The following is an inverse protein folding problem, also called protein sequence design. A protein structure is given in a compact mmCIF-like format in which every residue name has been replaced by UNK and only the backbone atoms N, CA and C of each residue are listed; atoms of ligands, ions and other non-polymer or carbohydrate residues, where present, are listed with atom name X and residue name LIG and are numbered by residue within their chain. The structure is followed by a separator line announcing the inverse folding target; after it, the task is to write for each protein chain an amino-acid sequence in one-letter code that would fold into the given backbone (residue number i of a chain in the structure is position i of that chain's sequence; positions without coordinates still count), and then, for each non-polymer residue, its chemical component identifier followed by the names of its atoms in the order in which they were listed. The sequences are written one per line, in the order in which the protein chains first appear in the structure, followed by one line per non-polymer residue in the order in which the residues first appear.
data_IF_095466448114
#
_entry.id   IF_095466448114
#
_cell.length_a   1.000
_cell.length_b   1.000
_cell.length_c   1.000
_cell.angle_alpha   90.00
_cell.angle_beta   90.00
_cell.angle_gamma   90.00
#
_symmetry.space_group_name_H-M   'P 1'
#
loop_
_entity.id
_entity.type
_entity.pdbx_description
1 polymer ?
#
# COMPACT_ATOMS: atom_id res chain seq x y z
N UNK A 1 40.45 9.49 18.71
CA UNK A 1 40.31 10.49 17.27
C UNK A 1 39.34 9.25 16.08
N UNK A 2 37.98 9.71 16.72
CA UNK A 2 36.96 9.07 15.95
C UNK A 2 36.89 9.49 14.41
N UNK A 3 37.37 8.42 13.60
CA UNK A 3 36.81 9.03 12.50
C UNK A 3 35.43 9.38 12.29
N UNK A 4 34.84 10.36 11.35
CA UNK A 4 33.68 10.83 11.01
C UNK A 4 33.51 10.32 9.51
N UNK A 5 33.29 9.00 9.47
CA UNK A 5 32.70 8.74 8.08
C UNK A 5 31.85 9.43 7.26
N UNK A 6 32.15 10.37 6.08
CA UNK A 6 31.44 10.88 5.77
C UNK A 6 30.17 10.39 4.87
N UNK A 7 29.19 10.43 5.46
CA UNK A 7 27.96 10.22 4.53
C UNK A 7 27.32 11.02 3.29
N UNK A 8 28.04 12.05 3.25
CA UNK A 8 27.42 13.42 2.24
C UNK A 8 27.49 12.50 1.01
N UNK A 9 28.47 11.54 0.19
CA UNK A 9 29.13 11.46 -1.36
C UNK A 9 28.55 9.99 -1.54
N UNK A 10 27.32 9.34 -1.15
CA UNK A 10 26.86 7.81 -1.80
C UNK A 10 25.97 8.60 -3.34
N UNK A 11 26.93 8.63 -3.99
CA UNK A 11 26.33 8.56 -5.43
C UNK A 11 26.04 6.91 -5.97
N UNK A 12 25.00 7.26 -5.52
CA UNK A 12 24.00 5.76 -6.36
C UNK A 12 24.33 5.58 -7.83
N UNK A 13 24.32 4.25 -7.84
CA UNK A 13 24.89 3.76 -9.36
C UNK A 13 23.77 3.43 -10.24
N UNK A 14 24.19 3.20 -11.43
CA UNK A 14 22.75 3.52 -12.81
C UNK A 14 21.92 2.41 -12.35
N UNK A 15 22.38 1.12 -11.38
CA UNK A 15 21.73 -0.05 -11.18
C UNK A 15 20.93 0.61 -9.83
N UNK A 16 21.10 0.69 -9.23
CA UNK A 16 20.40 0.98 -7.71
C UNK A 16 19.77 2.55 -8.27
N UNK A 17 19.86 3.20 -9.20
CA UNK A 17 18.78 4.57 -9.51
C UNK A 17 17.66 3.58 -9.83
N UNK A 18 17.80 2.45 -10.70
CA UNK A 18 17.13 1.65 -11.48
C UNK A 18 16.19 0.85 -10.55
N UNK A 19 16.65 0.52 -9.61
CA UNK A 19 16.16 -0.42 -8.54
C UNK A 19 15.06 0.78 -7.32
N UNK A 20 15.42 1.92 -7.44
CA UNK A 20 14.62 2.87 -6.71
C UNK A 20 13.76 3.23 -6.76
N UNK A 21 13.97 3.46 -8.30
CA UNK A 21 12.41 3.93 -9.11
C UNK A 21 11.39 2.88 -9.11
N UNK A 22 11.73 1.98 -9.02
CA UNK A 22 10.60 0.71 -9.01
C UNK A 22 10.13 0.49 -7.50
N UNK A 23 10.56 1.17 -6.21
CA UNK A 23 10.08 1.09 -5.20
C UNK A 23 8.82 2.58 -5.11
N UNK A 24 7.78 2.05 -4.72
CA UNK A 24 6.68 3.03 -4.17
C UNK A 24 6.24 2.86 -3.00
N UNK A 25 5.69 4.50 -2.47
CA UNK A 25 4.85 4.43 -1.15
C UNK A 25 3.88 4.92 -1.32
N UNK A 26 2.93 4.48 -0.60
CA UNK A 26 1.31 5.28 -0.82
C UNK A 26 1.02 5.09 0.88
N UNK A 27 0.85 6.63 1.22
CA UNK A 27 -0.07 6.87 2.64
C UNK A 27 -0.60 7.72 2.53
N UNK A 28 -1.85 8.10 3.64
CA UNK A 28 -3.02 8.73 3.37
C UNK A 28 -2.51 9.97 4.07
N UNK A 29 -1.70 9.86 5.18
CA UNK A 29 -0.97 10.82 5.85
C UNK A 29 -0.01 11.39 5.83
N UNK A 30 -0.14 13.06 5.51
CA UNK A 30 1.10 13.48 4.65
C UNK A 30 2.08 14.18 5.52
N UNK A 31 1.99 14.11 6.80
CA UNK A 31 3.13 14.07 7.66
C UNK A 31 3.89 12.98 7.25
N UNK A 32 3.66 11.53 7.62
CA UNK A 32 4.30 10.30 7.17
C UNK A 32 4.72 10.46 5.73
N UNK A 33 4.07 10.86 4.58
CA UNK A 33 4.64 10.91 3.31
C UNK A 33 5.86 11.77 3.57
N UNK A 34 5.83 12.88 4.17
CA UNK A 34 7.00 13.63 4.11
C UNK A 34 7.75 13.20 4.73
N UNK A 35 7.72 12.49 5.75
CA UNK A 35 8.97 12.04 6.52
C UNK A 35 9.52 11.07 5.50
N UNK A 36 8.60 9.97 5.23
CA UNK A 36 9.16 9.04 4.51
C UNK A 36 10.27 9.57 2.83
N UNK A 37 9.37 10.71 2.55
CA UNK A 37 10.15 11.65 0.78
C UNK A 37 11.48 12.02 1.35
N UNK A 38 11.67 13.14 3.01
CA UNK A 38 13.29 13.02 3.39
C UNK A 38 13.84 12.17 3.97
N UNK A 39 13.65 10.92 4.49
CA UNK A 39 14.51 9.69 4.50
C UNK A 39 15.44 9.15 3.38
N UNK A 40 14.10 9.15 2.85
CA UNK A 40 14.37 8.46 0.66
C UNK A 40 15.39 9.39 0.36
N UNK A 41 15.15 10.84 0.30
CA UNK A 41 16.20 11.36 0.11
C UNK A 41 17.71 11.72 0.59
N UNK A 42 17.43 11.64 1.94
CA UNK A 42 18.42 11.46 2.84
C UNK A 42 19.66 10.24 2.33
N UNK A 43 19.01 8.74 2.06
CA UNK A 43 19.22 7.93 1.64
C UNK A 43 19.83 7.66 0.29
N UNK A 44 20.00 9.44 -0.40
CA UNK A 44 20.03 9.14 -1.93
C UNK A 44 19.19 9.25 -3.31
N UNK A 45 17.86 8.90 -2.84
CA UNK A 45 16.67 8.38 -3.46
C UNK A 45 16.17 10.19 -4.13
N UNK A 46 16.73 10.91 -5.04
CA UNK A 46 16.76 12.02 -5.59
C UNK A 46 15.01 12.54 -6.11
N UNK A 47 14.39 10.98 -6.42
CA UNK A 47 13.03 10.98 -7.15
C UNK A 47 11.95 10.08 -6.17
N UNK A 48 11.98 10.66 -5.23
CA UNK A 48 10.68 9.47 -4.41
C UNK A 48 9.28 9.59 -5.13
N UNK A 49 9.59 7.57 -5.07
CA UNK A 49 7.90 7.43 -5.67
C UNK A 49 6.70 7.62 -4.15
N UNK A 50 6.88 7.84 -3.20
CA UNK A 50 6.03 8.09 -2.33
C UNK A 50 4.82 9.10 -2.39
N UNK A 51 3.85 8.79 -2.05
CA UNK A 51 2.18 9.61 -2.92
C UNK A 51 1.68 9.18 -1.90
N UNK A 52 1.07 10.72 -1.29
CA UNK A 52 0.26 11.46 -0.69
C UNK A 52 -1.42 11.00 -1.26
N UNK A 53 -1.66 9.93 -1.01
CA UNK A 53 -3.14 9.22 -1.66
C UNK A 53 -4.09 8.31 -0.71
N UNK A 54 -4.94 7.91 -0.75
CA UNK A 54 -6.11 6.97 0.13
C UNK A 54 -5.66 5.39 -0.91
N UNK A 55 -5.02 4.53 -0.34
CA UNK A 55 -4.98 3.19 -1.04
C UNK A 55 -6.49 2.80 -1.37
N UNK A 56 -7.43 2.61 -0.49
CA UNK A 56 -8.44 2.29 -0.74
C UNK A 56 -9.34 2.77 -1.28
N UNK A 57 -9.00 4.09 -1.72
CA UNK A 57 -10.40 4.35 -2.54
C UNK A 57 -9.11 5.39 -4.19
N UNK A 58 -8.81 4.03 -5.06
CA UNK A 58 -7.84 4.46 -6.03
C UNK A 58 -8.83 4.83 -7.49
N UNK A 59 -9.93 4.83 -7.45
CA UNK A 59 -11.31 5.38 -8.48
C UNK A 59 -10.89 6.89 -8.02
N UNK A 60 -11.04 7.45 -7.66
CA UNK A 60 -10.17 9.21 -7.04
C UNK A 60 -9.05 9.33 -7.36
N UNK A 61 -8.03 8.37 -7.09
CA UNK A 61 -6.49 9.06 -7.65
C UNK A 61 -6.53 10.31 -8.55
N UNK A 62 -6.93 10.00 -9.65
CA UNK A 62 -7.01 11.04 -11.14
C UNK A 62 -7.27 12.32 -10.45
N UNK A 63 -8.47 12.23 -9.97
CA UNK A 63 -9.04 13.89 -8.74
C UNK A 63 -7.84 14.62 -8.42
N UNK A 64 -7.14 14.13 -7.39
CA UNK A 64 -5.57 14.52 -6.93
C UNK A 64 -4.89 15.24 -8.04
N UNK A 65 -5.08 14.94 -9.42
CA UNK A 65 -4.48 16.02 -10.12
C UNK A 65 -4.89 17.06 -10.29
N UNK A 66 -6.04 17.31 -10.04
CA UNK A 66 -7.05 18.76 -10.42
C UNK A 66 -6.46 19.68 -9.23
N UNK A 67 -5.61 19.37 -7.97
CA UNK A 67 -5.02 19.82 -7.32
C UNK A 67 -3.81 20.31 -7.62
N UNK A 68 -3.36 21.21 -7.77
CA UNK A 68 -2.57 21.91 -8.55
C UNK A 68 -0.75 21.99 -7.84
N UNK A 69 -1.22 21.98 -6.26
CA UNK A 69 0.02 22.31 -5.63
C UNK A 69 0.22 20.31 -5.42
N UNK A 70 -0.48 19.57 -5.34
CA UNK A 70 -0.69 17.99 -5.30
C UNK A 70 -0.05 17.69 -6.46
N UNK A 71 -0.31 17.56 -7.73
CA UNK A 71 0.60 17.98 -9.04
C UNK A 71 1.27 18.20 -9.18
N UNK A 72 1.99 19.50 -8.83
CA UNK A 72 3.37 19.41 -8.79
C UNK A 72 4.33 18.84 -8.38
N UNK A 73 3.99 18.39 -7.14
CA UNK A 73 5.10 17.98 -5.99
C UNK A 73 4.79 16.14 -6.61
N UNK A 74 3.75 15.08 -7.13
CA UNK A 74 3.33 13.98 -7.31
C UNK A 74 2.93 13.39 -8.31
N UNK A 75 2.98 13.87 -9.43
CA UNK A 75 2.48 13.79 -10.58
C UNK A 75 3.26 13.08 -11.58
N UNK A 76 4.56 13.51 -11.57
CA UNK A 76 5.56 12.13 -12.39
C UNK A 76 5.69 10.74 -11.32
N UNK A 77 5.66 10.78 -10.03
CA UNK A 77 5.20 9.60 -9.14
C UNK A 77 4.03 8.42 -9.46
N UNK A 78 3.31 9.28 -9.61
CA UNK A 78 1.59 9.07 -9.85
C UNK A 78 1.90 8.39 -10.85
N UNK A 79 1.94 9.01 -11.89
CA UNK A 79 2.07 8.15 -13.42
C UNK A 79 2.80 6.90 -13.82
N UNK A 80 4.07 7.30 -13.14
CA UNK A 80 5.07 5.79 -13.33
C UNK A 80 4.33 4.90 -12.31
N UNK A 81 3.39 5.03 -11.45
CA UNK A 81 2.92 4.13 -11.02
C UNK A 81 1.60 3.55 -11.36
N UNK A 82 0.87 4.47 -12.34
CA UNK A 82 -0.37 4.03 -12.87
C UNK A 82 0.73 3.25 -14.75
N UNK A 83 1.86 3.16 -14.51
CA UNK A 83 2.49 2.04 -15.87
C UNK A 83 2.44 1.27 -14.89
N UNK A 84 2.43 0.57 -14.17
CA UNK A 84 2.49 -0.69 -13.31
C UNK A 84 1.42 -1.25 -13.63
N UNK A 85 0.17 -0.57 -13.44
CA UNK A 85 -1.41 -0.73 -12.99
C UNK A 85 -1.83 -1.28 -14.71
N UNK A 86 -2.74 -2.70 -14.51
CA UNK A 86 -2.80 -3.92 -15.28
C UNK A 86 -4.06 -3.30 -15.89
N UNK A 87 -4.42 -1.82 -15.42
CA UNK A 87 -5.52 -0.77 -16.14
C UNK A 87 -5.14 0.87 -15.56
N UNK A 88 -5.20 1.33 -16.31
CA UNK A 88 -4.83 3.00 -15.83
C UNK A 88 -5.87 3.63 -15.44
N UNK A 89 -7.22 3.29 -16.19
CA UNK A 89 -8.04 4.19 -16.08
C UNK A 89 -9.06 3.45 -14.43
N UNK A 90 -8.48 2.76 -14.02
CA UNK A 90 -8.96 2.06 -12.56
C UNK A 90 -7.80 1.07 -12.11
N UNK A 91 -6.70 2.05 -11.50
CA UNK A 91 -5.76 1.23 -11.10
C UNK A 91 -6.11 0.58 -9.98
N UNK A 92 -7.09 -0.53 -9.93
CA UNK A 92 -7.29 -1.99 -8.81
C UNK A 92 -6.42 -2.46 -8.57
N UNK A 93 -5.24 -2.96 -9.88
CA UNK A 93 -4.57 -4.48 -9.89
C UNK A 93 -3.53 -3.99 -10.61
N UNK A 94 -2.52 -4.33 -9.72
CA UNK A 94 -0.90 -3.78 -10.37
C UNK A 94 -0.06 -5.44 -10.55
N UNK A 95 1.46 -5.38 -10.63
CA UNK A 95 1.84 -6.26 -10.86
C UNK A 95 3.28 -6.09 -9.79
N UNK A 96 3.59 -5.83 -8.95
CA UNK A 96 4.62 -5.60 -7.64
C UNK A 96 4.98 -7.20 -7.15
N UNK A 97 5.96 -7.39 -7.55
CA UNK A 97 6.48 -8.46 -7.09
C UNK A 97 6.71 -8.80 -5.16
N UNK A 98 7.26 -7.61 -4.47
CA UNK A 98 6.44 -7.50 -3.40
C UNK A 98 5.86 -5.93 -2.97
N UNK A 99 4.93 -6.69 -1.96
CA UNK A 99 4.02 -5.73 -1.52
C UNK A 99 3.71 -6.07 0.22
N UNK A 100 4.33 -4.21 0.93
CA UNK A 100 4.70 -4.25 2.17
C UNK A 100 3.97 -3.32 2.80
N UNK A 101 3.07 -3.57 4.17
CA UNK A 101 2.06 -2.96 4.63
C UNK A 101 1.56 -2.80 6.00
N UNK A 102 1.48 -1.81 6.89
CA UNK A 102 1.21 -1.81 8.39
C UNK A 102 -0.16 -0.96 8.15
N UNK A 103 -1.22 -1.35 8.19
CA UNK A 103 -2.61 -0.76 8.04
C UNK A 103 -2.91 -0.17 9.46
N UNK A 104 -3.83 0.46 9.59
CA UNK A 104 -4.26 1.11 10.94
C UNK A 104 -5.01 0.03 11.36
N UNK A 105 -4.61 -0.55 12.21
CA UNK A 105 -5.31 -1.46 12.72
C UNK A 105 -7.30 -0.98 13.37
N UNK A 106 -7.74 0.19 14.02
CA UNK A 106 -8.79 0.95 14.26
C UNK A 106 -9.24 1.83 13.35
N UNK A 107 -10.65 1.55 13.38
CA UNK A 107 -11.50 2.62 12.51
C UNK A 107 -12.38 2.01 11.40
N UNK A 108 -13.50 1.88 11.10
CA UNK A 108 -14.41 1.50 10.70
C UNK A 108 -14.67 2.87 9.36
N UNK A 109 -14.83 1.96 7.81
CA UNK A 109 -14.87 3.10 6.69
C UNK A 109 -16.43 2.48 6.72
N UNK A 110 -17.61 3.89 6.86
CA UNK A 110 -18.97 3.54 6.39
C UNK A 110 -18.99 3.99 5.18
N UNK A 111 -18.53 4.97 4.28
CA UNK A 111 -18.47 5.26 3.10
C UNK A 111 -18.29 3.90 2.18
N UNK A 112 -19.72 3.76 2.00
CA UNK A 112 -20.15 3.03 1.09
C UNK A 112 -19.07 2.70 -0.56
N UNK A 113 -19.21 3.94 -1.18
CA UNK A 113 -18.51 4.55 -2.49
C UNK A 113 -16.82 3.51 -2.30
N UNK A 114 -16.50 4.07 -1.28
CA UNK A 114 -15.06 3.27 -1.03
C UNK A 114 -15.23 1.53 -0.50
N UNK A 115 -15.89 0.97 -0.33
CA UNK A 115 -16.19 -0.11 0.52
C UNK A 115 -16.52 -1.35 -0.54
N UNK A 116 -17.94 -0.15 -1.06
CA UNK A 116 -18.58 -1.35 -2.31
C UNK A 116 -17.70 -2.06 -3.21
N UNK A 117 -16.99 -1.73 -3.56
CA UNK A 117 -15.98 -2.48 -4.52
C UNK A 117 -14.64 -3.41 -4.52
N UNK A 118 -14.99 -3.76 -2.97
CA UNK A 118 -13.91 -4.93 -2.16
C UNK A 118 -15.14 -6.02 -1.99
N UNK A 119 -14.40 -6.99 -2.49
CA UNK A 119 -15.14 -8.59 -2.16
C UNK A 119 -15.68 -8.56 -0.62
N UNK A 120 -14.19 -8.58 0.01
CA UNK A 120 -14.66 -8.55 1.52
C UNK A 120 -15.81 -7.54 1.96
N UNK A 121 -16.16 -6.65 1.21
CA UNK A 121 -17.22 -5.82 1.89
C UNK A 121 -18.72 -6.87 1.67
N UNK A 122 -18.93 -7.48 1.15
CA UNK A 122 -19.85 -8.54 0.77
C UNK A 122 -20.33 -9.56 1.45
N UNK A 123 -21.26 -10.00 2.87
CA UNK A 123 -21.43 -11.15 3.96
C UNK A 123 -21.87 -12.44 3.44
N UNK A 124 -21.95 -13.12 4.05
CA UNK A 124 -22.23 -14.41 3.82
C UNK A 124 -23.92 -14.31 2.87
N UNK A 125 -24.42 -13.43 3.30
CA UNK A 125 -25.97 -13.51 2.26
C UNK A 125 -25.52 -12.77 0.87
N UNK A 126 -24.48 -12.45 0.47
CA UNK A 126 -24.89 -12.09 -0.85
C UNK A 126 -24.57 -9.94 -0.61
N UNK A 127 -24.58 -9.54 0.66
CA UNK A 127 -25.02 -8.19 1.11
C UNK A 127 -23.62 -7.58 1.30
N UNK A 128 -23.45 -6.53 0.69
CA UNK A 128 -22.66 -5.58 1.17
C UNK A 128 -22.58 -4.86 2.82
N UNK A 129 -21.94 -4.58 3.35
CA UNK A 129 -22.19 -4.88 4.82
C UNK A 129 -21.90 -3.04 5.17
N UNK A 130 -22.68 -2.49 6.11
CA UNK A 130 -23.07 -0.82 6.33
C UNK A 130 -21.83 -0.16 6.70
N UNK A 131 -20.74 -1.25 7.18
CA UNK A 131 -19.38 -0.87 7.44
C UNK A 131 -18.36 -1.83 7.96
N UNK A 132 -17.17 -1.49 7.50
CA UNK A 132 -16.23 -2.66 7.47
C UNK A 132 -14.54 -2.30 7.87
N UNK A 133 -13.89 -2.94 8.59
CA UNK A 133 -12.67 -2.41 9.41
C UNK A 133 -11.95 -2.32 8.42
N UNK A 134 -10.97 -1.28 8.30
CA UNK A 134 -10.24 -0.65 7.56
C UNK A 134 -9.01 -2.25 7.16
N UNK A 135 -8.44 -2.46 8.15
CA UNK A 135 -7.06 -3.77 8.40
C UNK A 135 -8.16 -4.52 7.38
N UNK A 136 -9.56 -4.91 6.88
CA UNK A 136 -9.79 -5.91 6.22
C UNK A 136 -9.47 -5.64 5.12
N UNK A 137 -10.32 -4.49 4.42
CA UNK A 137 -9.97 -3.81 3.22
C UNK A 137 -8.76 -4.24 2.56
N UNK A 138 -7.74 -3.39 3.32
CA UNK A 138 -6.21 -3.54 3.41
C UNK A 138 -5.50 -5.01 2.94
N UNK A 139 -6.14 -6.10 3.42
CA UNK A 139 -5.70 -7.12 2.82
C UNK A 139 -6.59 -7.32 1.05
N UNK A 140 -7.53 -7.13 1.18
CA UNK A 140 -8.10 -7.59 -0.63
C UNK A 140 -6.92 -6.63 -1.28
N UNK A 141 -6.83 -4.99 -0.83
CA UNK A 141 -6.07 -4.43 -1.87
C UNK A 141 -4.73 -4.75 -1.69
N UNK A 142 -3.77 -5.37 -0.79
CA UNK A 142 -2.74 -5.39 -0.81
C UNK A 142 -2.10 -6.67 -1.62
N UNK A 143 -3.61 -7.39 -1.93
CA UNK A 143 -3.21 -8.69 -2.82
C UNK A 143 -3.82 -7.83 -4.07
N UNK A 144 -4.54 -7.52 -4.50
CA UNK A 144 -5.22 -6.87 -5.87
C UNK A 144 -3.37 -6.19 -6.15
N UNK A 145 -2.51 -5.77 -5.88
CA UNK A 145 -1.29 -5.22 -6.23
C UNK A 145 -0.13 -5.96 -6.41
N UNK A 146 -0.66 -7.73 -6.10
CA UNK A 146 0.43 -8.07 -5.35
C UNK A 146 -0.16 -9.01 -7.19
N UNK A 147 1.37 -8.85 -8.04
CA UNK A 147 1.58 -10.00 -8.99
C UNK A 147 1.54 -11.67 -8.64
N UNK A 148 0.92 -12.44 -9.87
CA UNK A 148 1.06 -13.89 -9.53
C UNK A 148 2.88 -14.60 -9.11
N UNK A 149 2.64 -15.03 -7.79
CA UNK A 149 3.92 -15.27 -7.57
C UNK A 149 4.67 -14.68 -6.64
N UNK A 150 4.42 -13.44 -6.70
CA UNK A 150 5.03 -12.33 -5.35
C UNK A 150 4.79 -12.53 -4.00
N UNK A 151 5.11 -11.71 -3.21
CA UNK A 151 5.29 -12.18 -2.21
C UNK A 151 5.03 -10.97 -1.43
N UNK A 152 3.86 -10.95 -0.30
CA UNK A 152 3.37 -9.98 0.44
C UNK A 152 3.69 -10.21 2.25
N UNK A 153 4.04 -9.20 2.56
CA UNK A 153 3.83 -8.97 4.21
C UNK A 153 3.36 -8.10 5.02
N UNK A 154 1.93 -8.32 5.64
CA UNK A 154 0.90 -7.49 6.37
C UNK A 154 1.04 -7.62 7.96
N UNK A 155 1.01 -6.36 8.47
CA UNK A 155 0.64 -6.76 9.58
C UNK A 155 -0.43 -6.11 10.30
N UNK A 156 -0.96 -6.98 10.85
CA UNK A 156 -2.68 -7.76 10.80
C UNK A 156 -2.70 -7.79 12.63
N UNK A 157 -4.06 -7.01 13.56
CA UNK A 157 -4.06 -7.53 14.60
C UNK A 157 -4.41 -8.98 14.41
N UNK A 158 -4.51 -9.33 15.81
CA UNK A 158 -4.32 -11.02 16.49
C UNK A 158 -5.94 -11.62 16.20
N UNK A 159 -6.67 -10.75 16.29
CA UNK A 159 -8.09 -11.37 16.38
C UNK A 159 -8.62 -11.39 15.00
N UNK A 160 -7.98 -11.30 13.85
CA UNK A 160 -7.91 -11.68 12.65
C UNK A 160 -7.65 -13.16 12.10
N UNK A 161 -6.55 -13.54 13.24
CA UNK A 161 -5.97 -15.08 12.68
C UNK A 161 -7.32 -15.90 14.04
N UNK A 162 -7.90 -15.16 15.08
CA UNK A 162 -8.07 -16.29 15.88
C UNK A 162 -9.44 -15.96 15.77
N UNK A 163 -10.33 -14.84 15.74
CA UNK A 163 -12.33 -14.94 15.79
C UNK A 163 -12.62 -15.52 14.73
N UNK A 164 -13.01 -16.60 15.32
CA UNK A 164 -14.20 -17.45 14.53
C UNK A 164 -14.88 -16.29 13.64
N UNK A 165 -15.21 -15.24 13.94
CA UNK A 165 -16.32 -14.26 12.93
C UNK A 165 -15.40 -13.78 11.51
N UNK A 166 -14.24 -14.25 11.75
CA UNK A 166 -13.33 -13.72 10.57
C UNK A 166 -12.65 -15.09 9.83
N UNK A 167 -13.20 -16.11 9.81
CA UNK A 167 -12.94 -17.27 9.14
C UNK A 167 -12.96 -16.64 8.06
N UNK A 168 -14.17 -16.10 7.64
CA UNK A 168 -14.50 -15.63 5.99
C UNK A 168 -12.92 -14.97 5.32
N UNK A 169 -12.79 -13.96 6.56
CA UNK A 169 -11.31 -13.41 5.96
C UNK A 169 -10.20 -14.32 5.68
N UNK A 170 -9.46 -15.22 6.54
CA UNK A 170 -8.35 -16.24 6.62
C UNK A 170 -9.31 -17.32 5.23
N UNK A 171 -10.68 -17.22 5.11
CA UNK A 171 -10.99 -18.22 3.72
C UNK A 171 -10.51 -17.97 2.32
N UNK A 172 -10.71 -15.92 2.26
CA UNK A 172 -10.00 -15.52 0.88
C UNK A 172 -9.31 -15.07 0.72
N UNK A 173 -7.99 -15.21 1.79
CA UNK A 173 -6.63 -15.26 2.05
C UNK A 173 -5.92 -16.25 0.97
N UNK A 174 -6.57 -17.61 2.15
CA UNK A 174 -6.12 -19.00 1.63
C UNK A 174 -6.42 -19.78 0.53
N UNK A 175 -7.32 -19.12 -0.84
CA UNK A 175 -8.25 -19.25 -1.67
C UNK A 175 -7.15 -18.58 -3.05
N UNK A 176 -6.41 -17.02 -2.68
CA UNK A 176 -5.83 -16.78 -3.20
C UNK A 176 -4.29 -16.25 -3.07
N UNK A 177 -3.62 -16.72 -1.90
CA UNK A 177 -2.55 -16.77 -1.50
C UNK A 177 -2.00 -18.22 -0.36
N UNK A 178 -0.53 -19.03 -1.03
CA UNK A 178 0.04 -19.45 0.20
C UNK A 178 0.73 -18.46 1.18
N UNK A 179 -0.05 -19.13 2.41
CA UNK A 179 0.31 -18.74 3.65
C UNK A 179 1.49 -19.14 4.09
N UNK A 180 2.93 -18.23 3.84
CA UNK A 180 4.60 -18.59 4.12
C UNK A 180 4.51 -18.61 5.89
N UNK A 181 4.22 -17.16 6.80
CA UNK A 181 4.49 -17.58 7.58
C UNK A 181 3.39 -16.75 8.63
N UNK A 182 2.86 -16.89 10.47
CA UNK A 182 2.61 -16.16 10.65
C UNK A 182 3.10 -16.04 12.48
N UNK A 183 3.82 -14.58 12.25
CA UNK A 183 5.13 -14.17 13.44
C UNK A 183 3.63 -13.55 14.29
N UNK A 184 4.06 -13.48 15.64
CA UNK A 184 3.34 -12.46 16.35
C UNK A 184 4.56 -11.90 17.16
N UNK A 185 4.49 -10.50 17.04
CA UNK A 185 5.16 -9.18 17.87
C UNK A 185 4.43 -9.57 19.10
N UNK A 186 5.92 -9.25 19.56
CA UNK A 186 5.86 -8.76 21.39
C UNK A 186 5.63 -7.52 21.14
N UNK A 187 4.87 -6.96 22.80
CA UNK A 187 4.31 -5.74 22.44
C UNK A 187 4.56 -5.10 23.82
#
# INVERSE_FOLDING_TARGET
KANGSNFTNMKLTKEQIEYVQKVFGIDFDEKSVRVAKTLNLIAGDGKTNVLHMNSLDYEKWEDRLKDNEWGKVYSEGYYRLLDLAVNRKIPKEFNFDIVMANPPFAGDIKDSRIFWKYDLSVNEKGKHVNKISRDILFIERNLDMLKAGGRMAIVLPQGRFNNTSDKRIRDYILERCRLLAVVGLDV
#
